data_IF_056096644294
#
_entry.id   IF_056096644294
#
_cell.length_a   1.000
_cell.length_b   1.000
_cell.length_c   1.000
_cell.angle_alpha   90.00
_cell.angle_beta   90.00
_cell.angle_gamma   90.00
#
_symmetry.space_group_name_H-M   'P 1'
#
loop_
_entity.id
_entity.type
_entity.pdbx_description
1 polymer ?
#
# COMPACT_ATOMS: atom_id res chain seq x y z
N UNK A 1 -2.37 -6.52 9.82
CA UNK A 1 -0.91 -6.20 8.95
C UNK A 1 -0.89 -4.83 8.52
N UNK A 2 0.45 -4.32 8.53
CA UNK A 2 -0.14 -2.89 8.25
C UNK A 2 0.35 -2.63 6.82
N UNK A 3 -0.13 -1.20 6.57
CA UNK A 3 -0.44 -0.72 5.11
C UNK A 3 0.91 -0.69 4.23
N UNK A 4 1.97 -0.68 5.00
CA UNK A 4 3.71 -0.82 4.62
C UNK A 4 3.77 -2.04 4.31
N UNK A 5 3.78 -2.65 4.96
CA UNK A 5 3.80 -4.38 4.64
C UNK A 5 3.21 -5.03 3.83
N UNK A 6 1.51 -4.74 3.43
CA UNK A 6 0.66 -4.76 2.63
C UNK A 6 1.06 -4.53 0.93
N UNK A 7 1.85 -3.39 0.81
CA UNK A 7 2.48 -2.85 -0.40
C UNK A 7 3.72 -3.53 -0.79
N UNK A 8 4.20 -3.62 0.35
CA UNK A 8 5.89 -4.47 0.69
C UNK A 8 5.86 -6.08 0.38
N UNK A 9 3.67 -6.23 0.26
CA UNK A 9 3.90 -8.06 -0.31
C UNK A 9 4.53 -8.68 -1.70
N UNK A 10 5.63 -9.47 -1.48
CA UNK A 10 6.53 -9.89 -2.24
C UNK A 10 7.40 -8.76 -2.93
N UNK A 11 8.07 -8.34 -1.81
CA UNK A 11 9.29 -7.53 -1.35
C UNK A 11 9.41 -7.07 -0.68
N UNK A 12 10.10 -7.92 0.91
CA UNK A 12 10.31 -7.47 1.87
C UNK A 12 11.63 -6.77 2.35
N UNK A 13 12.65 -6.62 1.60
CA UNK A 13 13.26 -5.65 1.41
C UNK A 13 13.03 -4.15 1.03
N UNK A 14 11.50 -3.99 0.66
CA UNK A 14 11.49 -3.14 0.36
C UNK A 14 11.67 -1.45 1.09
N UNK A 15 12.47 -0.87 0.53
CA UNK A 15 12.77 0.68 1.53
C UNK A 15 11.53 1.54 1.97
N UNK A 16 11.21 1.84 2.50
CA UNK A 16 9.91 3.15 3.12
C UNK A 16 9.89 4.47 1.39
N UNK A 17 11.05 4.65 1.33
CA UNK A 17 11.05 5.44 0.26
C UNK A 17 10.77 4.55 -1.05
N UNK A 18 10.95 4.18 -0.96
CA UNK A 18 10.20 3.04 -2.28
C UNK A 18 8.76 2.90 -2.26
N UNK A 19 7.96 2.06 -0.94
CA UNK A 19 6.69 2.07 -0.49
C UNK A 19 6.06 3.25 -0.71
N UNK A 20 7.08 4.53 -0.45
CA UNK A 20 6.03 5.66 -0.36
C UNK A 20 5.87 6.12 -2.27
N UNK A 21 6.88 5.81 -2.74
CA UNK A 21 7.37 6.44 -4.04
C UNK A 21 6.19 5.77 -5.06
N UNK A 22 5.94 3.81 -4.49
CA UNK A 22 4.74 3.34 -5.34
C UNK A 22 3.03 3.61 -4.57
N UNK A 23 3.34 4.36 -3.50
CA UNK A 23 2.38 4.66 -3.42
C UNK A 23 1.47 6.22 -3.41
N UNK A 24 2.54 6.98 -3.83
CA UNK A 24 1.52 8.32 -4.30
C UNK A 24 2.02 7.74 -5.87
N UNK A 25 2.43 7.34 -6.90
CA UNK A 25 2.05 7.00 -8.40
C UNK A 25 0.94 6.13 -8.54
N UNK A 26 0.24 5.35 -7.44
CA UNK A 26 -0.87 4.93 -7.19
C UNK A 26 -1.70 5.81 -6.44
N UNK A 27 -1.39 7.11 -6.28
CA UNK A 27 -2.52 7.67 -5.74
C UNK A 27 -3.39 7.58 -4.36
N UNK A 28 -2.32 6.78 -3.71
CA UNK A 28 -3.08 6.31 -2.30
C UNK A 28 -2.00 7.09 -0.75
N UNK A 29 -1.11 7.71 -1.18
CA UNK A 29 -0.44 8.64 -0.45
C UNK A 29 -1.04 9.15 0.54
N UNK A 30 -1.57 10.18 0.26
CA UNK A 30 -2.40 11.34 1.04
C UNK A 30 -3.28 10.51 1.65
N UNK A 31 -3.99 9.52 1.03
CA UNK A 31 -5.14 8.72 2.04
C UNK A 31 -4.64 7.92 3.62
N UNK A 32 -3.35 7.53 2.94
CA UNK A 32 -2.52 6.80 3.84
C UNK A 32 -1.71 7.85 5.49
N UNK A 33 -1.36 9.20 4.57
CA UNK A 33 -1.05 9.96 5.27
C UNK A 33 -1.68 10.99 6.33
N UNK A 34 -3.62 10.51 6.16
CA UNK A 34 -4.55 11.10 6.98
C UNK A 34 -4.68 9.96 8.08
N UNK A 35 -4.14 8.66 8.09
CA UNK A 35 -4.43 7.73 9.40
C UNK A 35 -3.37 8.09 10.19
N UNK A 36 -4.20 7.96 11.76
CA UNK A 36 -3.31 8.36 13.25
C UNK A 36 -2.18 7.61 12.71
N UNK A 37 -1.51 6.23 12.02
CA UNK A 37 -0.65 5.86 12.37
C UNK A 37 0.24 5.69 10.74
N UNK A 38 -0.43 6.50 10.04
CA UNK A 38 0.21 6.73 8.57
C UNK A 38 0.36 5.11 7.68
N UNK A 39 1.76 4.84 7.65
CA UNK A 39 2.04 3.56 7.14
C UNK A 39 1.81 2.28 7.82
N UNK A 40 2.20 2.43 9.48
CA UNK A 40 2.28 1.75 10.41
C UNK A 40 0.94 1.41 10.95
N UNK A 41 0.03 2.11 10.02
CA UNK A 41 -2.07 1.99 10.43
C UNK A 41 -2.15 0.22 10.01
N UNK A 42 -2.60 -0.36 11.03
CA UNK A 42 -2.92 -2.00 10.86
C UNK A 42 -4.36 -1.78 10.25
N UNK A 43 -4.22 -2.92 9.08
CA UNK A 43 -5.64 -2.80 8.32
C UNK A 43 -5.96 -4.53 8.55
N UNK A 44 -7.23 -4.21 8.25
CA UNK A 44 -7.81 -6.10 8.54
C UNK A 44 -8.97 -6.03 9.67
N UNK A 45 -9.31 -7.13 10.08
CA UNK A 45 -10.40 -7.85 11.03
C UNK A 45 -9.89 -6.96 12.42
N UNK A 46 -8.70 -6.54 12.62
CA UNK A 46 -8.49 -5.91 14.03
C UNK A 46 -8.16 -4.48 13.52
N UNK A 47 -7.71 -4.15 12.46
CA UNK A 47 -7.38 -2.56 12.10
C UNK A 47 -8.26 -1.83 11.22
N UNK A 48 -7.83 -0.89 10.68
CA UNK A 48 -8.83 0.16 10.02
C UNK A 48 -9.14 -0.82 8.45
N UNK A 49 -10.77 -0.66 8.30
CA UNK A 49 -11.27 -0.96 7.41
C UNK A 49 -11.07 0.08 5.77
N UNK A 50 -9.82 -0.85 5.34
CA UNK A 50 -10.22 0.47 4.01
C UNK A 50 -11.77 0.42 3.24
N UNK A 51 -11.74 1.15 2.44
CA UNK A 51 -12.40 1.18 1.27
C UNK A 51 -12.18 0.60 0.14
N UNK A 52 -13.31 -0.31 -0.71
CA UNK A 52 -12.79 -1.06 -2.50
C UNK A 52 -11.83 0.12 -2.76
N UNK A 53 -11.75 1.51 -3.18
CA UNK A 53 -10.89 1.69 -4.08
C UNK A 53 -9.44 2.48 -3.02
N UNK A 54 -9.55 2.14 -1.93
CA UNK A 54 -8.14 2.21 -1.54
C UNK A 54 -7.30 0.98 -1.71
N UNK A 55 -8.33 -0.17 -1.12
CA UNK A 55 -7.79 -1.51 -1.71
C UNK A 55 -7.42 -1.99 -2.63
N UNK A 56 -7.93 -1.48 -3.92
CA UNK A 56 -7.65 -1.10 -5.15
C UNK A 56 -6.20 -0.56 -5.42
N UNK A 57 -6.18 0.35 -5.40
CA UNK A 57 -4.60 1.44 -4.76
C UNK A 57 -4.10 1.02 -4.25
N UNK A 58 -3.79 0.11 -3.36
CA UNK A 58 -2.50 -1.01 -2.65
C UNK A 58 -2.42 -1.79 -3.19
N UNK A 59 -3.65 -1.92 -4.09
CA UNK A 59 -2.98 -3.54 -5.12
C UNK A 59 -2.16 -2.92 -5.82
N UNK A 60 -2.54 -1.78 -6.57
CA UNK A 60 -1.74 -1.32 -7.82
C UNK A 60 -0.17 -0.79 -7.06
N UNK A 61 0.02 0.06 -6.30
CA UNK A 61 0.71 0.43 -5.73
C UNK A 61 2.73 -0.64 -5.36
N UNK A 62 1.66 -2.19 -4.88
CA UNK A 62 2.48 -3.40 -4.50
C UNK A 62 2.65 -3.66 -6.52
N UNK A 63 1.62 -3.57 -7.29
CA UNK A 63 2.44 -4.15 -8.36
C UNK A 63 3.26 -3.37 -9.40
N UNK A 64 3.15 -1.82 -8.90
CA UNK A 64 4.42 -1.05 -9.19
C UNK A 64 5.38 -1.00 -8.57
N UNK A 65 5.56 -1.61 -7.25
CA UNK A 65 6.75 -1.53 -6.91
C UNK A 65 7.40 -3.16 -6.60
N UNK A 66 6.36 -4.08 -7.12
CA UNK A 66 7.34 -5.44 -7.90
C UNK A 66 7.73 -5.13 -9.34
N UNK A 67 7.31 -4.02 -10.24
CA UNK A 67 7.78 -3.85 -11.60
C UNK A 67 7.18 -5.02 -12.56
N UNK A 68 5.67 -5.43 -11.85
CA UNK A 68 4.88 -6.63 -12.29
C UNK A 68 4.74 -6.37 -14.03
N UNK A 69 5.24 -7.37 -14.84
CA UNK A 69 4.97 -7.18 -16.37
C UNK A 69 3.20 -6.97 -16.17
N UNK A 70 2.56 -8.20 -15.89
CA UNK A 70 1.20 -7.83 -15.94
C UNK A 70 0.02 -8.26 -15.18
N UNK A 71 -0.74 -6.96 -14.86
CA UNK A 71 -1.74 -6.46 -13.72
C UNK A 71 -3.37 -6.77 -14.04
N UNK A 72 -3.56 -7.78 -13.28
CA UNK A 72 -5.13 -8.29 -13.25
C UNK A 72 -5.81 -7.33 -12.20
N UNK A 73 -6.75 -6.66 -12.54
CA UNK A 73 -7.67 -6.09 -11.45
C UNK A 73 -9.06 -6.75 -11.47
#
# INVERSE_FOLDING_TARGET
>A
DTIANNIALGCPTATQDQIEHVARLASVHEDILRLPQGYDTEVGERGVMLSGGQKQRISIARALLLDAEILIL
#
